data_IF_251017423358
#
_entry.id   IF_251017423358
#
_cell.length_a   1.000
_cell.length_b   1.000
_cell.length_c   1.000
_cell.angle_alpha   90.00
_cell.angle_beta   90.00
_cell.angle_gamma   90.00
#
_symmetry.space_group_name_H-M   'P 1'
#
loop_
_entity.id
_entity.type
_entity.pdbx_description
1 polymer ?
#
# COMPACT_ATOMS: atom_id res chain seq x y z
N UNK A 1 9.93 -12.11 20.40
CA UNK A 1 9.60 -11.71 18.93
C UNK A 1 7.94 -12.30 18.87
N UNK A 2 7.44 -12.02 18.80
CA UNK A 2 5.75 -12.55 18.33
C UNK A 2 5.49 -11.81 16.93
N UNK A 3 5.32 -12.39 15.76
CA UNK A 3 5.37 -11.63 14.92
C UNK A 3 5.84 -12.20 13.66
N UNK A 4 6.17 -13.38 13.65
CA UNK A 4 5.99 -14.57 12.36
C UNK A 4 5.45 -15.24 12.18
N UNK A 5 4.46 -14.85 11.14
CA UNK A 5 3.21 -15.69 10.98
C UNK A 5 3.44 -16.30 9.47
N UNK A 6 3.29 -17.87 9.26
CA UNK A 6 3.17 -18.43 8.08
C UNK A 6 2.32 -17.83 6.76
N UNK A 7 3.07 -17.39 5.68
CA UNK A 7 1.49 -16.95 4.35
C UNK A 7 2.33 -16.97 3.38
N UNK A 8 1.33 -18.46 3.16
CA UNK A 8 2.08 -19.36 1.46
C UNK A 8 3.26 -19.87 1.75
N UNK A 9 3.45 -20.85 3.06
CA UNK A 9 4.68 -20.86 3.03
C UNK A 9 6.44 -20.26 3.02
N UNK A 10 5.90 -18.66 3.50
CA UNK A 10 6.73 -17.92 4.20
C UNK A 10 6.84 -17.45 5.26
N UNK A 11 7.54 -17.25 5.94
CA UNK A 11 7.60 -16.33 6.97
C UNK A 11 7.21 -15.00 6.87
N UNK A 12 6.54 -14.27 7.42
CA UNK A 12 5.78 -12.88 7.22
C UNK A 12 5.88 -12.04 8.53
N UNK A 13 5.72 -10.89 8.70
CA UNK A 13 5.62 -10.05 9.73
C UNK A 13 3.94 -9.63 9.47
N UNK A 14 3.11 -9.98 10.66
CA UNK A 14 1.94 -9.24 10.36
C UNK A 14 1.47 -7.97 11.01
N UNK A 15 0.93 -7.09 10.13
CA UNK A 15 0.29 -6.42 10.65
C UNK A 15 -1.15 -6.43 10.59
N UNK A 16 -1.60 -5.74 12.15
CA UNK A 16 -3.11 -5.83 12.17
C UNK A 16 -3.62 -4.57 12.16
N UNK A 17 -4.20 -4.38 11.04
CA UNK A 17 -4.75 -2.78 10.47
C UNK A 17 -6.64 -3.07 10.93
N UNK A 18 -6.70 -2.12 11.59
CA UNK A 18 -8.45 -1.68 12.24
C UNK A 18 -8.80 -1.02 11.45
N UNK A 19 -10.03 -0.40 10.84
CA UNK A 19 -10.14 0.53 10.18
C UNK A 19 -12.24 0.36 10.61
N UNK A 20 -12.31 2.04 10.62
CA UNK A 20 -13.27 2.24 11.48
C UNK A 20 -14.04 3.58 10.28
N UNK A 21 -15.08 3.12 10.07
CA UNK A 21 -15.56 4.27 8.96
C UNK A 21 -17.15 3.93 9.85
N UNK A 22 -18.27 4.58 8.26
CA UNK A 22 -19.72 5.04 8.55
C UNK A 22 -20.63 3.03 8.61
N UNK A 23 -19.46 2.44 8.06
CA UNK A 23 -20.04 1.04 7.99
C UNK A 23 -19.68 0.27 8.64
N UNK A 24 -19.05 0.67 9.94
CA UNK A 24 -18.53 0.17 11.26
C UNK A 24 -16.97 -0.26 11.32
N UNK A 25 -16.76 -1.14 12.26
CA UNK A 25 -15.03 -1.61 12.45
C UNK A 25 -14.99 -2.79 11.72
N UNK A 26 -13.80 -2.43 10.54
CA UNK A 26 -13.39 -3.74 9.83
C UNK A 26 -11.77 -3.54 10.25
N UNK A 27 -11.47 -5.38 10.11
CA UNK A 27 -10.22 -5.80 10.91
C UNK A 27 -9.49 -6.24 9.71
N UNK A 28 -8.27 -6.30 9.35
CA UNK A 28 -7.79 -6.94 8.36
C UNK A 28 -6.00 -7.19 8.89
N UNK A 29 -5.56 -8.54 8.54
CA UNK A 29 -4.28 -9.25 8.58
C UNK A 29 -3.41 -8.63 7.63
N UNK A 30 -2.72 -7.95 7.19
CA UNK A 30 -1.26 -8.01 6.30
C UNK A 30 -0.33 -8.49 6.70
N UNK A 31 0.14 -9.60 5.36
CA UNK A 31 1.41 -9.97 5.63
C UNK A 31 2.95 -9.43 4.98
N UNK A 32 3.77 -8.97 5.63
CA UNK A 32 4.70 -8.25 5.14
C UNK A 32 5.87 -8.81 5.41
N UNK A 33 7.19 -8.07 4.86
CA UNK A 33 8.86 -8.66 5.09
C UNK A 33 9.15 -6.97 5.17
N UNK A 34 10.39 -6.65 6.00
CA UNK A 34 11.07 -6.13 5.54
C UNK A 34 12.19 -6.12 4.82
N UNK A 35 12.64 -6.01 3.63
CA UNK A 35 14.29 -6.58 3.44
C UNK A 35 14.93 -4.99 3.59
N UNK A 36 16.04 -5.67 2.83
CA UNK A 36 17.74 -4.48 2.92
C UNK A 36 17.12 -3.15 1.53
N UNK A 37 16.25 -3.86 0.93
CA UNK A 37 15.74 -2.70 -0.45
C UNK A 37 14.69 -2.64 -0.63
N UNK A 38 13.39 -3.68 0.15
CA UNK A 38 12.33 -3.04 -0.20
C UNK A 38 11.06 -3.45 1.10
N UNK A 39 10.61 -3.21 1.11
CA UNK A 39 9.07 -3.72 1.43
C UNK A 39 8.27 -4.54 1.00
N UNK A 40 8.19 -5.82 1.52
CA UNK A 40 7.35 -6.67 0.49
C UNK A 40 6.33 -7.43 1.11
N UNK A 41 5.10 -7.15 0.00
CA UNK A 41 3.52 -7.16 0.64
C UNK A 41 3.38 -8.89 0.13
N UNK A 42 2.52 -9.99 0.79
CA UNK A 42 2.71 -10.90 0.21
C UNK A 42 1.16 -11.20 -0.03
N UNK A 43 0.37 -10.47 0.87
CA UNK A 43 -1.06 -10.74 0.83
C UNK A 43 -1.77 -10.06 2.28
N UNK A 44 -3.03 -10.30 2.42
CA UNK A 44 -3.82 -9.69 3.43
C UNK A 44 -5.10 -10.99 3.87
N UNK A 45 -5.47 -10.74 4.75
CA UNK A 45 -6.68 -12.20 5.19
C UNK A 45 -7.97 -11.56 6.18
N UNK A 46 -8.61 -11.40 6.23
CA UNK A 46 -9.92 -11.21 7.14
C UNK A 46 -10.61 -12.46 7.22
N UNK A 47 -11.71 -12.04 8.51
CA UNK A 47 -12.65 -13.58 8.60
C UNK A 47 -13.94 -13.75 7.45
N UNK A 48 -13.64 -13.39 6.03
CA UNK A 48 -14.19 -13.88 5.46
C UNK A 48 -13.50 -14.15 3.76
N UNK A 49 -12.11 -13.91 3.82
CA UNK A 49 -11.56 -14.01 2.51
C UNK A 49 -9.83 -13.90 3.11
N UNK A 50 -8.95 -14.29 2.01
CA UNK A 50 -7.73 -14.11 2.12
C UNK A 50 -7.30 -14.19 0.55
N UNK A 51 -6.31 -13.07 0.60
CA UNK A 51 -6.02 -12.60 -0.70
C UNK A 51 -3.69 -12.72 -1.04
N UNK A 52 -3.70 -13.44 -2.05
CA UNK A 52 -2.38 -13.56 -2.50
C UNK A 52 -2.12 -13.02 -3.34
N UNK A 53 -0.64 -12.50 -3.34
CA UNK A 53 0.00 -11.76 -4.33
C UNK A 53 1.40 -12.10 -4.96
N UNK A 54 1.15 -12.74 -6.27
CA UNK A 54 2.26 -13.52 -6.95
C UNK A 54 2.60 -12.57 -8.41
N UNK A 55 3.90 -12.49 -8.46
CA UNK A 55 5.24 -12.06 -7.02
C UNK A 55 4.63 -11.14 -6.25
N UNK A 56 5.04 -11.22 -5.11
CA UNK A 56 4.58 -10.55 -3.83
C UNK A 56 5.25 -9.19 -4.17
N UNK A 57 4.27 -7.80 -3.94
CA UNK A 57 4.51 -6.65 -4.62
C UNK A 57 5.59 -5.84 -3.59
N UNK A 58 6.50 -5.52 -4.21
CA UNK A 58 7.81 -4.30 -3.30
C UNK A 58 7.58 -3.14 -3.67
N UNK A 59 7.76 -2.15 -2.65
CA UNK A 59 7.63 -1.32 -2.30
C UNK A 59 9.14 -0.80 -2.12
N UNK A 60 9.85 -0.49 -2.98
CA UNK A 60 11.62 0.14 -2.84
C UNK A 60 11.70 1.26 -1.43
N UNK A 61 12.99 0.75 -1.20
CA UNK A 61 13.19 2.20 -0.09
C UNK A 61 14.36 2.55 -0.48
N UNK A 62 14.77 2.70 -1.66
CA UNK A 62 16.25 3.39 -2.38
C UNK A 62 16.07 3.60 -3.41
N UNK A 63 15.13 4.33 -3.78
CA UNK A 63 14.81 5.06 -5.21
C UNK A 63 15.61 6.16 -5.20
N UNK A 64 16.56 6.70 -5.82
CA UNK A 64 17.15 7.81 -6.13
C UNK A 64 15.98 8.70 -7.01
N UNK A 65 16.39 10.21 -7.26
CA UNK A 65 15.49 11.01 -7.53
C UNK A 65 15.25 11.19 -8.93
N UNK A 66 14.73 10.91 -9.77
CA UNK A 66 13.81 10.08 -11.40
C UNK A 66 13.72 8.98 -11.27
N UNK A 67 14.25 7.93 -10.52
CA UNK A 67 14.33 6.52 -10.38
C UNK A 67 13.07 6.11 -10.44
N UNK A 68 12.57 4.89 -11.72
CA UNK A 68 11.21 4.48 -11.59
C UNK A 68 11.22 2.87 -11.49
N UNK A 69 10.65 2.37 -10.34
CA UNK A 69 10.57 0.91 -10.15
C UNK A 69 8.85 0.56 -11.02
N UNK A 70 9.67 -0.56 -11.76
CA UNK A 70 8.09 -0.95 -12.18
C UNK A 70 8.07 -2.27 -11.70
N UNK A 71 6.63 -2.83 -11.65
CA UNK A 71 5.92 -4.06 -11.33
C UNK A 71 4.81 -4.63 -12.04
N UNK A 72 4.31 -5.96 -11.81
CA UNK A 72 3.28 -6.38 -12.25
C UNK A 72 3.08 -7.61 -11.33
N UNK A 73 1.49 -7.32 -10.58
CA UNK A 73 1.38 -8.27 -9.30
C UNK A 73 0.10 -8.68 -9.53
N UNK A 74 -0.35 -10.24 -9.20
CA UNK A 74 -1.49 -10.72 -9.54
C UNK A 74 -2.00 -10.88 -7.95
N UNK A 75 -2.95 -10.35 -7.76
CA UNK A 75 -3.97 -10.64 -6.73
C UNK A 75 -5.16 -11.46 -6.89
N UNK A 76 -5.26 -12.63 -6.13
CA UNK A 76 -5.54 -13.67 -6.12
C UNK A 76 -6.90 -14.10 -4.55
N UNK A 77 -7.96 -13.57 -4.72
CA UNK A 77 -8.86 -13.40 -3.58
C UNK A 77 -9.34 -14.93 -3.44
N UNK A 78 -9.26 -15.76 -2.19
CA UNK A 78 -10.47 -16.74 -1.66
C UNK A 78 -11.35 -15.93 -1.07
N UNK A 79 -12.26 -16.46 -0.87
CA UNK A 79 -13.60 -16.24 -0.44
C UNK A 79 -14.21 -17.68 0.51
N UNK A 80 -14.30 -17.28 1.81
CA UNK A 80 -15.09 -18.44 2.04
C UNK A 80 -16.25 -19.17 2.09
N UNK A 81 -17.03 -18.88 0.95
CA UNK A 81 -18.12 -19.69 0.10
C UNK A 81 -17.71 -20.18 -1.01
N UNK A 82 -16.04 -20.39 -0.99
CA UNK A 82 -15.02 -21.27 -1.76
C UNK A 82 -15.03 -20.42 -2.97
N UNK A 83 -16.14 -19.20 -3.60
CA UNK A 83 -15.55 -18.50 -4.88
C UNK A 83 -13.85 -17.38 -4.75
N UNK A 84 -13.43 -17.48 -5.89
CA UNK A 84 -12.46 -16.90 -6.02
C UNK A 84 -12.48 -15.55 -6.85
N UNK A 85 -11.67 -14.77 -6.69
CA UNK A 85 -11.79 -13.38 -7.41
C UNK A 85 -9.93 -13.32 -8.25
N UNK A 86 -9.41 -12.46 -9.01
CA UNK A 86 -8.45 -12.33 -9.76
C UNK A 86 -8.08 -11.57 -10.37
N UNK A 87 -6.99 -10.51 -9.95
CA UNK A 87 -7.00 -9.40 -10.65
C UNK A 87 -5.53 -9.13 -10.80
N UNK A 88 -5.01 -8.56 -11.92
CA UNK A 88 -3.87 -8.18 -12.34
C UNK A 88 -3.46 -6.73 -12.73
N UNK A 89 -2.10 -6.18 -11.47
CA UNK A 89 -1.73 -5.19 -11.82
C UNK A 89 -0.57 -4.60 -12.08
N UNK A 90 -0.50 -3.51 -13.04
CA UNK A 90 0.77 -2.81 -13.48
C UNK A 90 1.30 -1.36 -12.39
N UNK A 91 2.04 -1.28 -11.90
CA UNK A 91 2.63 -0.30 -11.49
C UNK A 91 4.19 0.54 -11.99
N UNK A 92 4.23 1.46 -11.74
CA UNK A 92 5.54 2.12 -12.36
C UNK A 92 5.09 3.63 -11.02
N UNK A 93 6.35 3.67 -10.13
CA UNK A 93 6.61 3.98 -8.84
C UNK A 93 7.71 5.27 -9.33
N UNK A 94 7.72 6.22 -9.74
CA UNK A 94 8.86 7.24 -10.17
C UNK A 94 9.13 8.33 -8.32
N UNK A 95 10.35 8.27 -7.91
CA UNK A 95 10.73 9.03 -6.93
C UNK A 95 10.95 10.37 -7.45
N UNK A 96 10.16 11.00 -7.14
CA UNK A 96 10.02 13.08 -7.49
C UNK A 96 10.89 13.71 -7.02
N UNK A 97 11.76 13.07 -5.35
CA UNK A 97 12.27 14.07 -4.88
C UNK A 97 11.83 14.52 -3.49
N UNK A 98 12.07 15.09 -2.59
CA UNK A 98 12.35 15.35 -1.30
C UNK A 98 11.76 17.16 -1.38
N UNK A 99 10.11 17.33 -0.58
CA UNK A 99 9.81 18.58 -0.52
C UNK A 99 9.13 19.15 0.59
N UNK A 100 9.03 19.93 1.31
CA UNK A 100 8.01 20.32 2.18
C UNK A 100 7.01 20.64 1.82
N UNK A 101 6.17 19.87 2.74
CA UNK A 101 4.50 20.42 2.84
C UNK A 101 3.98 20.62 3.74
N UNK A 102 2.45 21.22 3.95
CA UNK A 102 1.94 21.52 4.96
C UNK A 102 1.01 20.98 5.04
N UNK A 103 0.52 20.26 6.01
CA UNK A 103 -0.89 19.35 6.19
C UNK A 103 -1.37 19.56 7.64
N UNK A 104 -2.42 18.99 8.10
CA UNK A 104 -2.89 20.01 9.12
C UNK A 104 -2.57 18.74 10.46
N UNK A 105 -1.51 18.41 10.14
CA UNK A 105 -0.73 17.71 11.27
C UNK A 105 0.93 18.54 11.23
N UNK A 106 1.01 19.40 10.57
CA UNK A 106 1.86 20.28 10.55
C UNK A 106 2.96 20.18 9.21
N UNK A 107 4.48 20.83 9.52
CA UNK A 107 4.87 20.56 8.52
C UNK A 107 5.97 19.33 8.45
N UNK A 108 6.14 19.28 7.02
CA UNK A 108 6.97 17.84 7.00
C UNK A 108 7.85 17.83 5.36
N UNK A 109 9.29 17.58 5.52
CA UNK A 109 9.76 17.08 4.94
C UNK A 109 9.52 15.34 4.20
N UNK A 110 9.09 15.32 3.02
CA UNK A 110 8.14 14.38 2.54
C UNK A 110 8.85 13.91 1.64
N UNK A 111 8.77 12.81 0.81
CA UNK A 111 8.89 12.13 -0.29
C UNK A 111 8.18 11.78 -0.71
N UNK A 112 8.49 12.60 -2.54
CA UNK A 112 7.31 12.60 -3.25
C UNK A 112 7.44 11.32 -4.25
N UNK A 113 6.14 11.25 -4.90
CA UNK A 113 6.19 9.91 -5.38
C UNK A 113 5.13 10.09 -6.90
N UNK A 114 4.80 9.80 -7.75
CA UNK A 114 4.33 9.63 -8.47
C UNK A 114 3.84 7.78 -9.13
N UNK A 115 3.00 7.95 -8.74
CA UNK A 115 2.94 6.38 -9.01
C UNK A 115 1.23 6.09 -10.42
N UNK A 116 2.04 5.85 -11.51
CA UNK A 116 1.11 5.10 -12.64
C UNK A 116 1.13 3.55 -12.16
N UNK A 117 -0.33 3.32 -12.44
CA UNK A 117 -1.09 2.11 -12.20
C UNK A 117 -2.04 2.09 -13.13
N UNK A 118 -2.42 0.58 -13.39
CA UNK A 118 -3.44 -0.25 -14.44
C UNK A 118 -3.81 -1.34 -13.91
N UNK A 119 -5.13 -1.66 -14.05
CA UNK A 119 -5.29 -2.66 -13.51
C UNK A 119 -6.66 -3.81 -14.32
N UNK A 120 -6.58 -5.20 -14.47
CA UNK A 120 -7.26 -5.57 -15.65
C UNK A 120 -7.86 -7.10 -13.96
N UNK A 121 -8.95 -6.69 -14.12
CA UNK A 121 -9.83 -8.12 -13.70
C UNK A 121 -10.37 -8.51 -14.37
N UNK A 122 -10.63 -10.15 -13.95
CA UNK A 122 -10.71 -11.30 -14.55
C UNK A 122 -12.37 -11.00 -15.38
N UNK A 123 -12.67 -11.38 -16.52
CA UNK A 123 -13.75 -10.43 -17.26
C UNK A 123 -14.32 -9.35 -17.64
N UNK A 124 -13.51 -8.19 -17.05
CA UNK A 124 -13.84 -6.90 -17.18
C UNK A 124 -12.89 -6.68 -17.63
N UNK A 125 -13.49 -5.60 -18.84
CA UNK A 125 -12.06 -4.73 -19.61
C UNK A 125 -11.15 -4.09 -18.55
N UNK A 126 -10.08 -4.02 -18.98
CA UNK A 126 -8.47 -3.50 -18.72
C UNK A 126 -9.19 -1.84 -17.87
N UNK A 127 -9.03 -1.41 -16.72
CA UNK A 127 -9.62 -0.21 -15.96
C UNK A 127 -8.20 1.09 -16.73
N UNK A 128 -8.36 2.05 -17.34
CA UNK A 128 -7.95 2.88 -17.43
C UNK A 128 -6.35 3.12 -16.69
N UNK A 129 -5.69 3.59 -17.25
CA UNK A 129 -4.34 3.99 -16.01
C UNK A 129 -4.66 5.21 -15.40
N UNK A 130 -4.56 4.95 -14.45
CA UNK A 130 -4.69 6.18 -13.00
C UNK A 130 -3.35 6.73 -12.79
N UNK A 131 -2.97 7.91 -12.55
CA UNK A 131 -1.82 8.49 -11.93
C UNK A 131 -2.50 9.08 -10.89
N UNK A 132 -1.35 8.85 -9.56
CA UNK A 132 -1.39 9.09 -8.26
C UNK A 132 -0.26 10.01 -8.32
N UNK A 133 -0.43 11.48 -7.66
CA UNK A 133 1.10 11.89 -6.65
C UNK A 133 0.48 11.78 -5.09
N UNK A 134 1.59 11.35 -4.29
CA UNK A 134 1.47 10.56 -3.22
C UNK A 134 2.83 11.58 -2.14
N UNK A 135 2.60 11.70 -1.04
CA UNK A 135 3.42 12.25 0.08
C UNK A 135 3.95 11.55 1.08
N UNK A 136 5.05 11.24 1.33
CA UNK A 136 5.28 9.93 2.43
C UNK A 136 6.33 10.98 3.31
N UNK A 137 5.76 10.62 4.48
CA UNK A 137 7.18 11.27 5.77
C UNK A 137 8.52 11.01 5.24
N UNK A 138 9.66 12.05 5.22
CA UNK A 138 10.78 11.20 4.72
C UNK A 138 11.47 10.88 6.18
N UNK A 139 11.27 11.84 7.26
CA UNK A 139 11.90 11.78 8.66
C UNK A 139 11.27 11.96 9.72
N UNK A 140 11.35 12.25 10.95
CA UNK A 140 11.14 11.81 12.48
C UNK A 140 9.88 10.73 12.32
N UNK A 141 8.98 10.90 13.41
CA UNK A 141 8.52 9.71 14.19
C UNK A 141 7.30 9.19 12.96
N UNK A 142 6.58 10.32 12.14
CA UNK A 142 5.67 9.56 11.09
C UNK A 142 6.62 8.91 10.05
N UNK A 143 8.32 8.60 10.19
CA UNK A 143 8.76 7.98 8.61
C UNK A 143 7.73 6.83 8.19
N UNK A 144 8.03 7.16 6.73
CA UNK A 144 7.29 6.26 6.08
C UNK A 144 5.63 6.26 5.79
N UNK A 145 5.07 6.74 6.31
CA UNK A 145 3.70 7.22 6.57
C UNK A 145 3.07 8.13 5.45
N UNK A 146 1.89 7.55 4.86
CA UNK A 146 1.22 8.62 3.81
C UNK A 146 0.51 9.93 4.49
N UNK A 147 0.91 11.06 4.10
CA UNK A 147 0.87 12.43 4.85
C UNK A 147 -0.14 12.91 3.67
N UNK A 148 -0.21 12.59 2.14
CA UNK A 148 -1.20 13.31 1.42
C UNK A 148 -1.15 12.57 -0.07
N UNK A 149 -2.03 12.40 -0.51
CA UNK A 149 -2.55 12.26 -1.75
C UNK A 149 -3.04 12.61 -2.63
N UNK A 150 -3.17 12.74 -4.15
CA UNK A 150 -4.15 13.21 -4.95
C UNK A 150 -4.38 12.42 -6.47
N UNK A 151 -5.34 12.21 -6.53
CA UNK A 151 -5.56 11.28 -7.97
C UNK A 151 -6.89 11.95 -8.75
N UNK A 152 -7.10 11.02 -9.75
CA UNK A 152 -8.13 11.19 -10.95
C UNK A 152 -8.24 12.72 -11.24
N UNK A 153 -9.40 12.49 -12.40
CA UNK A 153 -10.01 13.88 -13.18
C UNK A 153 -11.52 14.08 -12.73
N UNK A 154 -11.49 15.15 -11.62
CA UNK A 154 -10.92 15.72 -11.42
C UNK A 154 -9.93 15.78 -10.12
N UNK A 155 -9.12 16.68 -10.01
CA UNK A 155 -8.29 16.05 -9.05
C UNK A 155 -9.29 16.06 -7.59
N UNK A 156 -8.89 14.65 -6.80
CA UNK A 156 -9.18 14.37 -5.59
C UNK A 156 -8.16 14.61 -4.70
N UNK A 157 -8.28 14.79 -3.52
CA UNK A 157 -7.19 15.37 -2.86
C UNK A 157 -7.49 14.23 -1.14
N UNK A 158 -6.99 13.52 -0.48
CA UNK A 158 -6.57 13.26 0.51
C UNK A 158 -5.67 13.33 1.27
N UNK A 159 -5.97 13.93 2.64
CA UNK A 159 -5.05 14.63 3.55
C UNK A 159 -4.96 13.67 5.07
N UNK A 160 -3.80 13.14 6.04
CA UNK A 160 -4.12 12.53 6.78
C UNK A 160 -4.20 14.26 8.20
N UNK A 161 -5.54 14.03 8.50
CA UNK A 161 -5.99 14.93 9.51
C UNK A 161 -5.52 14.41 11.08
N UNK A 162 -5.13 13.42 11.07
CA UNK A 162 -5.30 13.14 12.74
C UNK A 162 -4.24 11.73 12.78
N UNK A 163 -3.81 11.10 13.65
CA UNK A 163 -3.20 10.10 13.69
C UNK A 163 -3.81 9.95 15.45
N UNK A 164 -4.00 8.81 15.67
CA UNK A 164 -4.63 8.38 17.37
C UNK A 164 -3.33 7.17 17.84
N UNK A 165 -3.12 6.29 17.21
CA UNK A 165 -2.11 5.37 18.15
C UNK A 165 -0.92 4.72 17.28
N UNK A 166 0.10 4.20 17.25
CA UNK A 166 0.90 3.82 16.71
C UNK A 166 1.24 2.51 17.40
N UNK A 167 0.66 1.57 17.60
CA UNK A 167 0.90 0.54 18.53
C UNK A 167 1.38 -0.99 17.75
N UNK A 168 3.18 -0.48 17.40
CA UNK A 168 3.93 -1.77 17.01
C UNK A 168 4.04 -2.76 18.70
N UNK A 169 4.04 -3.81 18.28
CA UNK A 169 3.83 -4.65 19.51
C UNK A 169 5.21 -5.80 18.87
#
# INVERSE_FOLDING_TARGET
MKGVEDFEGVATTLIKNTFEDEFGKFVSNTYVRVTKSALVFYGYANGSSRTVVTPPSKTPTNLEEGETFKQTVTYKTFFGNGSTAGSKWKSAITFLGIETIKTPLGKFAACKFETKSSSKITDVSAADASVETSWVAAEGPYRGFGLKSVSGKPATTYEVVKIREFDVK
#
